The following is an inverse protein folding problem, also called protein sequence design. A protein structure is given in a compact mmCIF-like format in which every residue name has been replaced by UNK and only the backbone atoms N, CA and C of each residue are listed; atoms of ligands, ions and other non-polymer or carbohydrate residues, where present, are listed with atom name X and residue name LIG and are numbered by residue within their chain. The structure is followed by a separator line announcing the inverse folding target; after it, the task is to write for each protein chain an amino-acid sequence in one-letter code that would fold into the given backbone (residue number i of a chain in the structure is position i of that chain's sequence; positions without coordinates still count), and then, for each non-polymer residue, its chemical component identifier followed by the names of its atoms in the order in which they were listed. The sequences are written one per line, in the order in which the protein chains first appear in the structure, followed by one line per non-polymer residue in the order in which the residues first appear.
data_IF_099164816107
#
_entry.id   IF_099164816107
#
_cell.length_a   1.000
_cell.length_b   1.000
_cell.length_c   1.000
_cell.angle_alpha   90.00
_cell.angle_beta   90.00
_cell.angle_gamma   90.00
#
_symmetry.space_group_name_H-M   'P 1'
#
loop_
_entity.id
_entity.type
_entity.pdbx_description
1 polymer ?
#
# COMPACT_ATOMS: atom_id res chain seq x y z
N UNK A 1 -4.89 -10.56 8.11
CA UNK A 1 -4.80 -10.04 8.74
C UNK A 1 -4.33 -8.97 9.16
N UNK A 2 -4.72 -7.79 9.63
CA UNK A 2 -4.24 -6.23 9.88
C UNK A 2 -3.24 -6.52 10.97
N UNK A 3 -2.21 -5.91 10.89
CA UNK A 3 -0.98 -5.71 11.73
C UNK A 3 -0.82 -4.46 12.06
N UNK A 4 -0.83 -3.44 11.83
CA UNK A 4 -0.50 -2.01 11.86
C UNK A 4 -1.37 -0.96 11.02
N UNK A 5 -1.79 -0.20 11.58
CA UNK A 5 -2.64 1.09 11.16
C UNK A 5 -2.08 2.13 10.70
N UNK A 6 -1.64 2.75 10.11
CA UNK A 6 -1.07 4.02 9.61
C UNK A 6 0.44 4.18 10.48
N UNK A 7 1.45 3.40 9.29
CA UNK A 7 2.96 3.28 10.07
C UNK A 7 3.69 4.26 9.60
N UNK A 8 3.95 5.53 10.24
CA UNK A 8 4.82 6.63 10.06
C UNK A 8 6.00 6.55 10.00
N UNK A 9 6.66 7.02 9.48
CA UNK A 9 8.27 6.75 9.92
C UNK A 9 8.84 8.30 8.87
N UNK A 10 10.21 8.71 9.09
CA UNK A 10 10.48 9.69 8.57
C UNK A 10 10.82 10.03 7.11
N UNK A 11 10.75 8.53 6.25
CA UNK A 11 10.70 8.64 4.97
C UNK A 11 9.40 8.60 3.86
N UNK A 12 8.51 8.26 4.94
CA UNK A 12 6.79 8.04 4.42
C UNK A 12 5.93 7.86 5.11
N UNK A 13 5.04 6.69 4.98
CA UNK A 13 4.39 5.98 5.50
C UNK A 13 3.69 4.87 4.97
N UNK A 14 3.06 3.98 5.42
CA UNK A 14 1.56 3.16 5.30
C UNK A 14 0.60 2.72 5.71
N UNK A 15 -0.51 3.08 4.90
CA UNK A 15 -1.72 3.29 5.52
C UNK A 15 -2.09 1.94 6.08
N UNK A 16 -2.02 0.83 6.25
CA UNK A 16 -1.79 -0.56 6.40
C UNK A 16 -0.91 -1.61 5.96
N UNK A 17 -0.24 -2.42 7.03
CA UNK A 17 0.71 -3.33 7.09
C UNK A 17 -0.32 -4.50 7.86
N UNK A 18 -0.81 -5.32 6.41
CA UNK A 18 -1.29 -6.75 7.02
C UNK A 18 -0.49 -7.98 6.50
N UNK A 19 -0.98 -9.24 7.08
CA UNK A 19 -0.65 -10.36 6.78
C UNK A 19 -1.53 -11.60 5.66
N UNK A 20 -0.82 -11.92 4.87
CA UNK A 20 -1.61 -12.88 4.09
C UNK A 20 -0.95 -14.49 3.89
N UNK A 21 -1.26 -14.87 4.59
CA UNK A 21 -0.34 -16.42 5.12
C UNK A 21 0.95 -15.98 5.38
N UNK A 22 1.92 -16.02 4.66
CA UNK A 22 3.35 -15.79 5.01
C UNK A 22 3.77 -14.72 4.21
N UNK A 23 3.35 -13.77 3.57
CA UNK A 23 3.34 -12.82 2.86
C UNK A 23 2.76 -11.45 3.36
N UNK A 24 4.05 -10.39 3.71
CA UNK A 24 3.42 -9.24 4.02
C UNK A 24 3.06 -8.34 3.34
N UNK A 25 1.60 -7.49 3.69
CA UNK A 25 1.33 -6.96 2.46
C UNK A 25 1.75 -5.30 2.92
N UNK A 26 2.10 -4.32 2.04
CA UNK A 26 1.71 -3.31 2.43
C UNK A 26 1.34 -1.87 1.85
N UNK A 27 0.21 -1.73 2.34
CA UNK A 27 -1.24 -1.02 1.74
C UNK A 27 -1.12 0.57 1.67
N UNK A 28 -1.16 0.88 0.41
CA UNK A 28 -1.77 2.49 0.53
C UNK A 28 -3.46 2.54 -0.11
N UNK A 29 -4.30 3.39 1.02
CA UNK A 29 -5.13 2.90 0.84
C UNK A 29 -5.40 4.88 0.40
N UNK A 30 -6.49 5.06 -0.48
CA UNK A 30 -6.74 5.94 -1.64
C UNK A 30 -8.43 6.58 -1.79
N UNK A 31 -9.25 7.60 -1.28
CA UNK A 31 -10.26 8.05 -1.74
C UNK A 31 -10.01 8.49 -2.98
N UNK A 32 -11.28 7.51 -3.80
CA UNK A 32 -11.41 8.21 -5.26
C UNK A 32 -12.66 9.01 -5.48
N UNK A 33 -12.14 10.02 -6.38
CA UNK A 33 -13.67 10.62 -6.82
C UNK A 33 -14.19 10.07 -7.96
N UNK A 34 -15.15 10.65 -8.68
CA UNK A 34 -15.57 10.61 -10.14
C UNK A 34 -14.37 10.86 -11.38
N UNK A 35 -13.22 11.34 -10.50
CA UNK A 35 -12.25 11.64 -12.15
C UNK A 35 -11.85 10.52 -12.14
N UNK A 36 -12.00 9.80 -13.53
CA UNK A 36 -11.46 8.54 -13.66
C UNK A 36 -10.17 8.96 -15.21
N UNK A 37 -9.52 9.79 -14.88
CA UNK A 37 -8.18 10.08 -15.80
C UNK A 37 -7.40 9.21 -15.24
N UNK A 38 -7.05 8.48 -16.05
CA UNK A 38 -5.64 7.41 -16.09
C UNK A 38 -6.72 6.41 -15.14
N UNK A 39 -5.40 5.15 -15.22
CA UNK A 39 -6.36 3.66 -14.65
C UNK A 39 -6.12 4.02 -12.73
N UNK A 40 -6.76 3.15 -12.53
CA UNK A 40 -6.67 2.93 -11.04
C UNK A 40 -4.75 3.18 -9.96
N UNK A 41 -3.96 1.95 -10.89
CA UNK A 41 -2.93 2.02 -10.55
C UNK A 41 -1.98 3.08 -10.78
N UNK A 42 -2.31 4.67 -11.54
CA UNK A 42 -2.14 5.76 -11.81
C UNK A 42 -2.37 6.56 -10.38
N UNK A 43 -3.33 6.24 -9.70
CA UNK A 43 -3.55 6.75 -8.64
C UNK A 43 -2.07 7.31 -7.82
N UNK A 44 -0.93 6.12 -7.19
CA UNK A 44 -0.15 6.14 -6.97
C UNK A 44 1.50 6.44 -7.90
N UNK A 45 1.50 7.26 -8.12
CA UNK A 45 2.87 8.14 -8.44
C UNK A 45 4.24 7.89 -8.52
N UNK A 46 5.12 7.47 -9.12
CA UNK A 46 6.39 7.57 -8.60
C UNK A 46 6.55 7.91 -7.31
N UNK A 47 6.69 8.94 -7.03
CA UNK A 47 6.88 9.46 -5.63
C UNK A 47 6.22 8.87 -4.45
N UNK A 48 4.67 8.95 -4.27
CA UNK A 48 4.47 8.11 -3.68
C UNK A 48 4.92 6.51 -3.91
N UNK A 49 5.24 6.02 -4.45
CA UNK A 49 5.46 4.39 -4.94
C UNK A 49 7.06 4.44 -3.83
N UNK A 50 7.81 5.35 -3.95
CA UNK A 50 8.97 5.53 -3.20
C UNK A 50 8.90 5.62 -1.90
N UNK A 51 8.25 6.89 -1.82
CA UNK A 51 7.93 6.66 -0.12
C UNK A 51 6.99 5.35 0.47
N UNK A 52 6.41 5.20 -0.39
CA UNK A 52 5.69 3.54 0.45
C UNK A 52 6.66 2.29 0.77
N UNK A 53 7.53 2.52 -0.43
CA UNK A 53 9.12 1.46 -0.42
C UNK A 53 10.03 1.94 1.06
N UNK A 54 10.13 3.33 0.70
CA UNK A 54 11.13 3.45 1.84
C UNK A 54 10.56 3.06 3.64
N UNK A 55 9.47 3.34 3.60
CA UNK A 55 8.21 3.26 4.40
C UNK A 55 8.25 1.33 5.10
N UNK A 56 8.27 0.70 4.09
CA UNK A 56 7.97 -0.46 4.15
C UNK A 56 9.40 -1.17 4.45
N UNK A 57 10.69 -0.65 3.83
CA UNK A 57 12.07 -0.79 4.34
C UNK A 57 12.39 -1.08 6.07
N UNK A 58 11.93 0.57 6.06
CA UNK A 58 12.06 1.45 7.46
C UNK A 58 11.67 -0.23 8.54
N UNK A 59 10.39 -0.31 8.21
CA UNK A 59 9.53 -1.91 8.76
C UNK A 59 10.24 -2.80 9.07
N UNK A 60 10.73 -3.44 7.81
CA UNK A 60 11.10 -4.93 7.86
C UNK A 60 12.49 -5.00 8.39
N UNK A 61 13.29 -3.31 9.30
CA UNK A 61 14.66 -3.52 9.76
C UNK A 61 14.36 -4.20 11.08
N UNK A 62 13.27 -4.79 11.54
CA UNK A 62 12.57 -5.68 12.72
C UNK A 62 12.81 -7.11 12.43
N UNK A 63 12.73 -7.06 11.33
CA UNK A 63 12.87 -9.00 10.66
C UNK A 63 14.17 -9.37 11.00
N UNK A 64 14.65 -10.39 10.97
CA UNK A 64 16.11 -11.38 10.78
C UNK A 64 16.39 -11.29 9.73
N UNK A 65 15.03 -12.20 9.18
CA UNK A 65 14.75 -12.04 7.63
C UNK A 65 14.04 -12.26 7.17
N UNK A 66 14.15 -11.50 5.93
CA UNK A 66 12.78 -10.52 5.30
C UNK A 66 11.99 -11.63 4.81
N UNK A 67 10.49 -11.37 5.28
CA UNK A 67 9.80 -12.18 4.57
C UNK A 67 9.34 -11.81 2.98
N UNK A 68 8.21 -12.57 2.32
CA UNK A 68 8.26 -11.99 1.05
C UNK A 68 6.63 -11.15 1.05
N UNK A 69 7.26 -10.06 0.63
CA UNK A 69 6.51 -8.64 0.65
C UNK A 69 6.03 -8.71 -0.39
N UNK A 70 4.37 -7.76 -0.51
CA UNK A 70 4.24 -7.26 -1.62
C UNK A 70 3.52 -5.93 -1.42
N UNK A 71 3.23 -5.33 -2.49
CA UNK A 71 2.60 -3.75 -2.05
C UNK A 71 0.94 -3.85 -3.16
N UNK A 72 0.03 -3.82 -2.29
CA UNK A 72 -1.11 -3.48 -2.61
C UNK A 72 -1.63 -1.80 -2.62
N UNK A 73 -2.36 -1.39 -3.33
CA UNK A 73 -3.27 -0.25 -2.98
C UNK A 73 -4.86 -0.58 -2.85
N UNK A 74 -5.55 -0.29 -2.14
CA UNK A 74 -6.73 -0.01 -1.84
C UNK A 74 -7.57 1.34 -2.72
N UNK A 75 -8.58 1.48 -3.31
CA UNK A 75 -9.28 2.76 -3.87
C UNK A 75 -10.64 2.84 -2.88
N UNK A 76 -10.76 3.60 -2.00
CA UNK A 76 -12.31 4.13 -1.57
C UNK A 76 -13.13 4.41 -3.26
N UNK A 77 -13.63 3.84 -3.77
CA UNK A 77 -14.47 4.68 -4.66
C UNK A 77 -15.77 4.94 -4.17
N UNK A 78 -16.57 5.75 -4.76
CA UNK A 78 -17.67 6.59 -4.42
C UNK A 78 -18.61 5.93 -4.10
N UNK A 79 -19.67 6.64 -3.23
CA UNK A 79 -20.60 5.56 -2.87
C UNK A 79 -21.56 4.71 -3.01
N UNK A 80 -21.86 4.38 -4.44
CA UNK A 80 -22.06 3.47 -5.36
C UNK A 80 -21.72 2.33 -5.72
N UNK A 81 -19.98 2.24 -5.82
CA UNK A 81 -18.73 1.62 -6.35
C UNK A 81 -17.86 1.43 -5.08
N UNK A 82 -17.74 1.33 -3.86
CA UNK A 82 -17.91 0.36 -3.27
C UNK A 82 -15.84 1.06 -2.83
N UNK A 83 -15.49 -0.57 -2.88
CA UNK A 83 -13.62 -0.72 -2.90
C UNK A 83 -13.39 -1.54 -3.75
N UNK A 84 -12.37 -0.84 -4.46
CA UNK A 84 -11.54 -1.57 -5.15
C UNK A 84 -10.14 -2.08 -4.70
N UNK A 85 -9.56 -3.44 -4.94
CA UNK A 85 -8.23 -3.61 -4.19
C UNK A 85 -7.53 -4.02 -5.49
N UNK A 86 -6.41 -3.56 -5.41
CA UNK A 86 -5.24 -3.87 -6.56
C UNK A 86 -4.08 -4.32 -5.58
N UNK A 87 -3.41 -5.51 -6.56
CA UNK A 87 -2.79 -6.40 -5.65
C UNK A 87 -1.14 -6.13 -6.28
N UNK A 88 -0.56 -5.99 -5.85
CA UNK A 88 0.84 -5.92 -6.07
C UNK A 88 1.43 -4.60 -7.55
N UNK A 89 0.77 -3.81 -6.80
CA UNK A 89 0.81 -2.37 -7.69
C UNK A 89 2.51 -1.78 -8.23
N UNK A 90 3.34 -2.44 -7.34
CA UNK A 90 4.90 -2.11 -7.47
C UNK A 90 5.53 -3.43 -7.72
N UNK A 91 6.60 -3.35 -8.50
CA UNK A 91 7.40 -4.41 -8.94
C UNK A 91 8.39 -3.85 -8.85
N UNK A 92 9.51 -4.57 -7.87
CA UNK A 92 10.50 -4.36 -7.04
C UNK A 92 11.68 -5.41 -8.08
#
# INVERSE_FOLDING_TARGET
MILVNNFPCRWGEVDLIAREDKTLVFVEVRLRHNDLRGGPAESIDGHKQRRLVAAARFYLKRFRSIPACRFDAVLLMGKEEGLQWLKNIILL
#
